data_IF_112383668481
#
_entry.id   IF_112383668481
#
_cell.length_a   1.000
_cell.length_b   1.000
_cell.length_c   1.000
_cell.angle_alpha   90.00
_cell.angle_beta   90.00
_cell.angle_gamma   90.00
#
_symmetry.space_group_name_H-M   'P 1'
#
loop_
_entity.id
_entity.type
_entity.pdbx_description
1 polymer ?
#
# COMPACT_ATOMS: atom_id res chain seq x y z
N UNK A 1 5.70 -8.34 -6.98
CA UNK A 1 6.53 -7.26 -7.44
C UNK A 1 5.76 -5.69 -6.63
N UNK A 2 6.85 -4.93 -6.37
CA UNK A 2 6.63 -4.19 -5.32
C UNK A 2 6.61 -2.56 -5.73
N UNK A 3 5.81 -1.66 -5.54
CA UNK A 3 5.83 -0.24 -6.05
C UNK A 3 5.74 0.33 -4.79
N UNK A 4 5.98 1.99 -5.52
CA UNK A 4 5.91 2.92 -4.04
C UNK A 4 5.19 3.91 -5.35
N UNK A 5 4.47 4.85 -4.57
CA UNK A 5 3.80 5.62 -5.67
C UNK A 5 3.22 7.37 -4.41
N UNK A 6 3.09 8.34 -5.13
CA UNK A 6 2.54 9.34 -4.55
C UNK A 6 1.68 9.74 -4.92
N UNK A 7 0.72 9.91 -3.83
CA UNK A 7 -1.02 10.65 -4.42
C UNK A 7 -0.94 11.71 -3.65
N UNK A 8 -2.12 12.48 -4.74
CA UNK A 8 -2.87 13.90 -3.99
C UNK A 8 -4.24 13.01 -3.21
N UNK A 9 -3.79 13.87 -1.51
CA UNK A 9 -5.53 13.65 -0.83
C UNK A 9 -6.54 14.20 -1.88
N UNK A 10 -7.24 13.48 -1.16
CA UNK A 10 -8.82 13.47 -2.24
C UNK A 10 -9.34 14.90 -1.66
N UNK A 11 -8.88 16.10 -1.18
CA UNK A 11 -9.14 17.45 -0.32
C UNK A 11 -7.79 18.48 -0.74
N UNK A 12 -7.62 18.43 -2.07
CA UNK A 12 -6.60 19.41 -2.70
C UNK A 12 -7.03 20.46 -3.32
N UNK A 13 -8.94 20.88 -2.93
CA UNK A 13 -9.22 22.14 -3.55
C UNK A 13 -8.68 23.09 -3.20
N UNK A 14 -7.19 23.03 -2.84
CA UNK A 14 -6.71 24.53 -2.47
C UNK A 14 -5.13 24.54 -2.89
N UNK A 15 -4.56 25.02 -3.40
CA UNK A 15 -3.13 25.06 -4.15
C UNK A 15 -1.87 25.41 -3.27
N UNK A 16 -2.38 24.98 -1.57
CA UNK A 16 -1.64 25.15 -1.01
C UNK A 16 -1.85 23.82 0.42
N UNK A 17 -2.62 22.90 -0.51
CA UNK A 17 -2.24 21.38 0.58
C UNK A 17 -1.24 20.81 0.13
N UNK A 18 -0.37 20.83 0.71
CA UNK A 18 1.38 20.27 1.02
C UNK A 18 1.30 18.74 1.36
N UNK A 19 0.22 17.81 2.36
CA UNK A 19 -0.17 16.95 2.00
C UNK A 19 -0.20 16.22 0.65
N UNK A 20 0.83 15.15 0.77
CA UNK A 20 0.42 13.92 -0.29
C UNK A 20 0.31 12.67 0.63
N UNK A 21 -0.22 11.62 -0.06
CA UNK A 21 -0.17 10.29 0.21
C UNK A 21 1.19 9.58 -0.37
N UNK A 22 1.95 9.18 0.69
CA UNK A 22 3.41 7.68 -0.31
C UNK A 22 2.48 6.55 0.29
N UNK A 23 2.52 5.83 -0.75
CA UNK A 23 1.36 4.32 -1.20
C UNK A 23 2.92 3.27 -1.43
N UNK A 24 3.15 2.41 -0.53
CA UNK A 24 3.53 1.24 -0.87
C UNK A 24 2.91 0.29 -1.05
N UNK A 25 3.03 -0.63 -2.18
CA UNK A 25 2.43 -1.67 -2.45
C UNK A 25 3.20 -3.10 -2.71
N UNK A 26 3.21 -4.25 -1.52
CA UNK A 26 4.37 -5.65 -2.00
C UNK A 26 3.39 -6.33 -2.46
N UNK A 27 3.70 -7.32 -3.38
CA UNK A 27 2.96 -9.15 -3.82
C UNK A 27 4.22 -9.85 -3.49
N UNK A 28 3.76 -10.73 -2.22
CA UNK A 28 4.51 -12.16 -2.65
C UNK A 28 3.57 -13.31 -2.51
N UNK A 29 4.34 -14.70 -1.99
CA UNK A 29 3.07 -16.16 -1.94
C UNK A 29 1.71 -16.05 -1.15
N UNK A 30 2.16 -15.06 -0.05
CA UNK A 30 1.37 -15.01 1.27
C UNK A 30 0.35 -14.41 1.00
N UNK A 31 0.23 -13.19 -0.33
CA UNK A 31 -0.47 -12.33 -0.65
C UNK A 31 0.05 -10.69 -1.18
N UNK A 32 -0.97 -9.88 -1.12
CA UNK A 32 -0.72 -8.43 -1.18
C UNK A 32 -0.74 -7.64 0.00
N UNK A 33 0.44 -6.70 0.17
CA UNK A 33 -0.25 -5.87 0.84
C UNK A 33 -0.23 -4.33 0.34
N UNK A 34 -0.85 -3.78 0.63
CA UNK A 34 -0.77 -1.97 0.74
C UNK A 34 -0.71 -1.09 1.99
N UNK A 35 0.18 -0.19 2.12
CA UNK A 35 0.41 0.53 3.65
C UNK A 35 0.83 2.02 2.86
N UNK A 36 0.05 2.89 3.36
CA UNK A 36 0.18 4.55 3.01
C UNK A 36 -0.08 5.33 4.46
N UNK A 37 1.28 6.65 4.10
CA UNK A 37 1.34 7.16 5.08
C UNK A 37 0.72 8.47 4.64
N UNK A 38 0.19 9.33 5.43
CA UNK A 38 -0.06 10.92 4.48
C UNK A 38 2.07 11.57 5.00
N UNK A 39 1.76 12.20 4.43
CA UNK A 39 2.94 12.97 4.27
C UNK A 39 3.12 14.14 3.72
N UNK A 40 3.86 15.41 4.19
CA UNK A 40 3.86 16.90 3.66
C UNK A 40 4.99 16.98 2.32
N UNK A 41 5.00 17.64 2.07
CA UNK A 41 5.90 17.74 0.36
C UNK A 41 7.15 18.23 0.96
N UNK A 42 7.34 19.07 1.98
CA UNK A 42 8.68 18.49 2.93
C UNK A 42 9.45 17.66 3.16
N UNK A 43 8.52 17.13 4.09
CA UNK A 43 9.19 15.95 4.67
C UNK A 43 9.66 14.67 3.51
N UNK A 44 8.90 14.42 2.43
CA UNK A 44 9.11 13.59 1.31
C UNK A 44 10.19 14.26 0.54
N UNK A 45 10.53 15.56 0.47
CA UNK A 45 11.88 15.72 -0.30
C UNK A 45 12.77 15.63 0.86
N UNK A 46 13.34 15.87 1.86
CA UNK A 46 14.02 15.63 2.87
C UNK A 46 14.31 13.83 2.65
N UNK A 47 13.47 13.17 2.61
CA UNK A 47 13.68 11.75 2.33
C UNK A 47 13.90 11.16 1.05
N UNK A 48 13.63 11.77 -0.13
CA UNK A 48 14.15 11.37 -1.11
C UNK A 48 15.67 12.42 -1.23
N UNK A 49 15.97 13.33 -0.58
CA UNK A 49 17.17 13.89 -0.95
C UNK A 49 18.33 12.77 0.36
N UNK A 50 17.96 12.05 0.84
CA UNK A 50 18.68 10.95 1.25
C UNK A 50 19.30 11.73 2.89
N UNK A 51 18.50 12.62 3.45
CA UNK A 51 18.30 13.57 4.44
C UNK A 51 18.07 12.47 5.88
N UNK A 52 18.00 13.11 6.79
CA UNK A 52 17.67 12.61 8.17
C UNK A 52 15.86 12.30 8.41
N UNK A 53 15.50 11.43 8.28
CA UNK A 53 13.61 11.53 8.35
C UNK A 53 13.27 11.01 9.76
N UNK A 54 14.13 11.32 10.82
CA UNK A 54 13.85 10.36 12.27
C UNK A 54 12.56 11.26 12.77
N UNK A 55 12.62 12.74 11.89
CA UNK A 55 12.05 13.54 12.72
C UNK A 55 10.49 13.62 11.87
N UNK A 56 10.54 13.14 10.60
CA UNK A 56 9.34 13.05 10.01
C UNK A 56 8.00 12.26 10.62
N UNK A 57 6.56 12.73 11.38
CA UNK A 57 5.95 12.33 11.36
C UNK A 57 4.88 11.53 10.87
N UNK A 58 5.05 9.97 10.91
CA UNK A 58 4.70 9.09 9.95
C UNK A 58 3.09 8.26 10.52
N UNK A 59 2.47 8.29 9.74
CA UNK A 59 1.36 7.95 10.88
C UNK A 59 0.47 6.63 9.47
N UNK A 60 1.58 5.59 9.06
CA UNK A 60 0.87 4.16 8.37
C UNK A 60 -0.68 3.47 8.88
N UNK A 61 -0.91 3.59 7.58
CA UNK A 61 -2.20 2.62 7.81
C UNK A 61 -2.10 1.79 6.28
N UNK A 62 -2.67 0.81 6.58
CA UNK A 62 -3.04 -0.11 5.23
C UNK A 62 -4.15 -1.17 4.83
N UNK A 63 -3.77 -2.11 4.90
CA UNK A 63 -4.63 -3.50 4.19
C UNK A 63 -3.81 -4.48 3.58
N UNK A 64 -4.71 -5.63 4.15
CA UNK A 64 -3.45 -6.93 3.43
C UNK A 64 -4.79 -7.41 2.21
N UNK A 65 -4.52 -8.18 1.73
CA UNK A 65 -4.81 -8.72 0.43
C UNK A 65 -4.65 -10.12 0.59
N UNK A 66 -5.15 -11.56 1.14
CA UNK A 66 -4.71 -12.31 0.83
C UNK A 66 -4.98 -13.33 -0.06
N UNK A 67 -4.74 -14.15 -1.07
CA UNK A 67 -5.60 -15.15 -2.07
C UNK A 67 -6.71 -15.77 -1.30
N UNK A 68 -7.83 -16.00 -2.22
CA UNK A 68 -9.22 -16.86 -1.85
C UNK A 68 -8.56 -17.81 -2.07
N UNK A 69 -8.64 -18.59 -0.70
CA UNK A 69 -7.62 -20.31 -0.35
C UNK A 69 -8.84 -21.31 -1.03
N UNK A 70 -9.25 -20.80 -2.70
CA UNK A 70 -10.29 -21.83 -3.48
C UNK A 70 -8.71 -23.03 -4.07
N UNK A 71 -8.41 -23.73 -3.17
CA UNK A 71 -8.07 -25.08 -3.86
C UNK A 71 -9.45 -25.94 -4.33
N UNK A 72 -9.39 -25.76 -5.58
CA UNK A 72 -10.61 -26.47 -6.46
C UNK A 72 -10.81 -28.07 -5.36
N UNK A 73 -11.08 -28.18 -4.43
CA UNK A 73 -11.05 -29.60 -4.29
C UNK A 73 -12.00 -30.03 -5.64
N UNK A 74 -11.32 -30.72 -6.39
CA UNK A 74 -11.72 -31.85 -7.50
C UNK A 74 -11.83 -33.24 -6.62
N UNK A 75 -12.80 -33.43 -6.00
CA UNK A 75 -13.70 -34.61 -5.77
C UNK A 75 -15.18 -34.80 -5.56
N UNK A 76 -15.22 -35.74 -6.62
CA UNK A 76 -16.98 -36.10 -6.27
C UNK A 76 -16.77 -37.20 -7.88
N UNK A 77 -16.45 -38.27 -7.74
CA UNK A 77 -16.54 -39.36 -8.19
C UNK A 77 -17.97 -39.63 -7.93
N UNK A 78 -18.84 -40.34 -8.75
CA UNK A 78 -19.91 -41.22 -8.11
C UNK A 78 -19.84 -41.87 -9.54
N UNK A 79 -19.14 -43.18 -9.63
CA UNK A 79 -19.26 -44.21 -10.65
C UNK A 79 -19.68 -45.06 -9.97
N UNK A 80 -21.44 -45.80 -10.40
CA UNK A 80 -21.85 -46.93 -10.00
C UNK A 80 -22.91 -47.22 -10.38
N UNK A 81 -23.09 -48.23 -11.19
CA UNK A 81 -24.12 -49.47 -11.41
C UNK A 81 -25.57 -48.74 -12.01
#
# INVERSE_FOLDING_TARGET
GNCVSVLRGFNASSSQNSMLILQESCIDSSGSLVVYTPVDLQGLNIAMSGQDTSYIPILPSGFAISPDGTSSNQTGEHKGG
#
